data_IF_954161851189
#
_entry.id   IF_954161851189
#
_cell.length_a   1.000
_cell.length_b   1.000
_cell.length_c   1.000
_cell.angle_alpha   90.00
_cell.angle_beta   90.00
_cell.angle_gamma   90.00
#
_symmetry.space_group_name_H-M   'P 1'
#
loop_
_entity.id
_entity.type
_entity.pdbx_description
1 polymer ?
#
# COMPACT_ATOMS: atom_id res chain seq x y z
N UNK A 1 -7.90 11.45 14.49
CA UNK A 1 -8.16 10.62 13.41
C UNK A 1 -8.35 9.25 14.03
N UNK A 2 -9.86 8.44 14.01
CA UNK A 2 -9.63 7.00 14.26
C UNK A 2 -8.95 5.75 13.54
N UNK A 3 -8.29 5.16 14.06
CA UNK A 3 -7.38 3.99 13.06
C UNK A 3 -8.20 3.43 12.62
N UNK A 4 -7.72 2.47 11.30
CA UNK A 4 -8.70 2.01 10.72
C UNK A 4 -9.11 0.32 11.18
N UNK A 5 -9.97 -0.11 12.00
CA UNK A 5 -10.08 -1.40 13.03
C UNK A 5 -9.99 -2.48 12.02
N UNK A 6 -10.86 -3.00 10.64
CA UNK A 6 -10.60 -3.95 10.26
C UNK A 6 -10.86 -4.29 8.78
N UNK A 7 -10.66 -4.50 7.74
CA UNK A 7 -10.43 -4.68 6.47
C UNK A 7 -11.66 -5.45 5.67
N UNK A 8 -12.48 -5.51 5.13
CA UNK A 8 -13.23 -6.85 4.44
C UNK A 8 -12.40 -7.77 3.67
N UNK A 9 -12.78 -8.52 3.85
CA UNK A 9 -11.85 -10.12 2.95
C UNK A 9 -12.00 -9.79 1.40
N UNK A 10 -11.36 -10.41 1.02
CA UNK A 10 -10.63 -10.28 -0.62
C UNK A 10 -11.71 -11.05 -0.96
N UNK A 11 -12.72 -11.96 -0.70
CA UNK A 11 -13.65 -12.71 -1.00
C UNK A 11 -15.18 -11.72 -1.15
N UNK A 12 -15.16 -10.93 -0.28
CA UNK A 12 -16.35 -9.90 0.05
C UNK A 12 -16.22 -8.70 -1.39
N UNK A 13 -14.77 -8.62 -1.29
CA UNK A 13 -14.71 -7.45 -1.78
C UNK A 13 -14.91 -7.89 -3.55
N UNK A 14 -14.70 -9.17 -3.93
CA UNK A 14 -14.68 -9.84 -5.45
C UNK A 14 -16.10 -10.00 -6.01
N UNK A 15 -17.11 -10.66 -4.61
CA UNK A 15 -18.28 -10.47 -4.79
C UNK A 15 -19.28 -9.36 -4.96
N UNK A 16 -18.53 -7.99 -3.99
CA UNK A 16 -19.36 -6.79 -4.05
C UNK A 16 -18.76 -6.59 -6.16
N UNK A 17 -17.59 -6.39 -6.08
CA UNK A 17 -17.45 -6.11 -7.81
C UNK A 17 -17.88 -7.13 -8.71
N UNK A 18 -18.52 -8.60 -8.42
CA UNK A 18 -18.76 -9.15 -9.31
C UNK A 18 -20.53 -8.74 -9.91
N UNK A 19 -21.47 -8.71 -8.44
CA UNK A 19 -22.70 -8.25 -8.29
C UNK A 19 -22.52 -6.86 -9.20
N UNK A 20 -22.25 -5.48 -9.25
CA UNK A 20 -21.68 -4.08 -9.75
C UNK A 20 -21.40 -4.51 -11.31
N UNK A 21 -20.66 -5.65 -11.78
CA UNK A 21 -20.51 -6.43 -13.37
C UNK A 21 -21.98 -6.36 -14.02
N UNK A 22 -22.38 -7.13 -12.62
CA UNK A 22 -24.43 -7.48 -13.14
C UNK A 22 -25.08 -6.80 -13.39
N UNK A 23 -24.69 -5.48 -13.20
CA UNK A 23 -25.78 -4.36 -13.39
C UNK A 23 -26.54 -3.81 -12.28
N UNK A 24 -26.23 -4.23 -10.87
CA UNK A 24 -27.04 -3.99 -9.60
C UNK A 24 -26.47 -2.98 -9.23
N UNK A 25 -27.65 -2.41 -8.93
CA UNK A 25 -27.24 -0.72 -7.81
C UNK A 25 -26.71 -1.03 -6.50
N UNK A 26 -25.75 -0.18 -6.15
CA UNK A 26 -25.24 -0.17 -5.17
C UNK A 26 -26.06 -0.70 -3.81
N UNK A 27 -27.41 0.04 -3.52
CA UNK A 27 -28.53 -0.02 -2.32
C UNK A 27 -29.05 -1.53 -2.34
N UNK A 28 -29.28 -2.38 -3.58
CA UNK A 28 -29.73 -4.00 -3.69
C UNK A 28 -28.26 -4.80 -3.57
N UNK A 29 -26.95 -4.10 -3.74
CA UNK A 29 -26.01 -5.00 -3.67
C UNK A 29 -25.41 -5.15 -1.77
N UNK A 30 -25.76 -3.49 -1.13
CA UNK A 30 -25.97 -3.35 0.42
C UNK A 30 -26.69 -4.81 0.98
N UNK A 31 -28.01 -4.63 0.28
CA UNK A 31 -29.08 -5.10 0.50
C UNK A 31 -28.66 -6.72 0.71
N UNK A 32 -27.97 -7.42 -0.21
CA UNK A 32 -27.95 -8.35 -0.59
C UNK A 32 -26.99 -9.12 0.04
N UNK A 33 -25.74 -8.39 1.05
CA UNK A 33 -24.78 -8.44 1.64
C UNK A 33 -24.93 -8.33 3.21
N UNK A 34 -25.56 -7.41 3.23
CA UNK A 34 -26.42 -7.01 4.69
C UNK A 34 -25.09 -5.60 5.46
N UNK A 35 -24.70 -5.30 3.72
CA UNK A 35 -23.79 -3.96 4.04
C UNK A 35 -24.44 -2.69 4.02
N UNK A 36 -23.71 -1.71 4.24
CA UNK A 36 -24.12 -0.41 4.40
C UNK A 36 -23.99 0.14 2.49
N UNK A 37 -25.05 0.92 1.92
CA UNK A 37 -24.90 1.26 1.13
C UNK A 37 -23.58 2.79 0.49
N UNK A 38 -22.53 2.96 1.71
CA UNK A 38 -21.73 3.66 2.25
C UNK A 38 -20.63 2.83 1.73
N UNK A 39 -20.45 1.76 2.33
CA UNK A 39 -19.67 0.57 1.95
C UNK A 39 -19.07 0.30 0.81
N UNK A 40 -20.11 -0.31 0.34
CA UNK A 40 -20.50 -1.06 -1.10
C UNK A 40 -20.21 0.51 -2.13
N UNK A 41 -20.48 1.76 -2.00
CA UNK A 41 -20.05 2.95 -2.74
C UNK A 41 -18.28 2.77 -2.82
N UNK A 42 -18.25 2.77 -1.53
CA UNK A 42 -16.44 2.98 -1.37
C UNK A 42 -15.21 1.98 -2.16
N UNK A 43 -15.98 0.25 -1.85
CA UNK A 43 -15.32 -0.36 -2.67
C UNK A 43 -15.39 -0.89 -4.50
N UNK A 44 -16.57 -0.03 -4.55
CA UNK A 44 -16.21 0.22 -5.98
C UNK A 44 -15.97 1.06 -6.50
N UNK A 45 -16.02 2.51 -5.78
CA UNK A 45 -15.01 3.74 -6.27
C UNK A 45 -13.80 2.81 -6.69
N UNK A 46 -13.06 2.94 -5.29
CA UNK A 46 -11.50 2.40 -5.46
C UNK A 46 -11.40 1.29 -6.45
N UNK A 47 -12.36 -0.07 -6.68
CA UNK A 47 -11.99 -0.54 -7.73
C UNK A 47 -11.95 -0.16 -8.90
N UNK A 48 -12.98 1.22 -9.16
CA UNK A 48 -12.63 1.87 -10.77
C UNK A 48 -11.45 2.60 -10.87
N UNK A 49 -10.90 3.18 -9.51
CA UNK A 49 -9.65 4.06 -9.33
C UNK A 49 -8.59 2.95 -9.58
N UNK A 50 -8.41 1.99 -9.07
CA UNK A 50 -7.12 1.26 -8.97
C UNK A 50 -7.78 0.40 -9.62
N UNK A 51 -8.32 -0.81 -10.21
CA UNK A 51 -8.38 -1.49 -11.08
C UNK A 51 -8.12 -3.27 -10.56
N UNK A 52 -7.97 -3.28 -9.46
CA UNK A 52 -7.73 -4.06 -8.07
C UNK A 52 -8.72 -3.98 -6.71
N UNK A 53 -9.39 -4.95 -6.68
CA UNK A 53 -9.65 -5.41 -5.21
C UNK A 53 -9.13 -5.64 -4.37
N UNK A 54 -7.58 -6.42 -4.47
CA UNK A 54 -6.81 -6.39 -3.71
C UNK A 54 -6.47 -4.95 -2.50
N UNK A 55 -6.06 -5.74 -1.36
CA UNK A 55 -5.48 -4.12 -0.59
C UNK A 55 -4.42 -3.95 -0.85
N UNK A 56 -4.20 -2.79 -0.95
CA UNK A 56 -2.93 -1.96 -1.12
C UNK A 56 -1.97 -2.27 0.19
N UNK A 57 -1.12 -2.70 -0.26
CA UNK A 57 -0.10 -2.31 1.36
C UNK A 57 -0.09 -0.64 1.27
N UNK A 58 0.19 -0.78 2.85
CA UNK A 58 0.47 1.16 3.12
C UNK A 58 1.66 1.48 2.62
N UNK A 59 1.24 2.49 1.84
CA UNK A 59 2.98 3.19 1.48
C UNK A 59 3.58 3.50 2.67
N UNK A 60 5.31 3.17 2.89
CA UNK A 60 6.14 3.55 3.71
C UNK A 60 6.06 4.67 3.72
N UNK A 61 6.80 5.40 4.71
CA UNK A 61 7.34 6.60 4.82
C UNK A 61 8.59 7.20 3.70
N UNK A 62 8.60 7.97 3.40
CA UNK A 62 9.51 9.13 2.30
C UNK A 62 10.90 8.03 3.07
N UNK A 63 11.91 7.77 1.97
CA UNK A 63 13.63 7.01 2.95
C UNK A 63 14.01 8.39 3.02
N UNK A 64 14.56 8.74 4.24
CA UNK A 64 16.10 8.81 4.41
C UNK A 64 17.24 9.25 3.38
N UNK A 65 17.32 8.13 2.87
CA UNK A 65 18.08 8.21 1.55
C UNK A 65 18.23 7.38 0.14
N UNK A 66 18.63 8.86 -0.34
CA UNK A 66 18.72 8.55 -1.88
C UNK A 66 18.99 7.38 -2.59
N UNK A 67 18.41 6.82 -3.69
CA UNK A 67 19.34 5.53 -4.35
C UNK A 67 20.31 5.03 -4.03
N UNK A 68 21.14 6.28 -4.42
CA UNK A 68 22.54 6.58 -4.63
C UNK A 68 23.17 5.96 -3.29
N UNK A 69 22.80 6.90 -2.35
CA UNK A 69 23.40 6.69 -1.22
C UNK A 69 23.28 5.35 -0.47
N UNK A 70 21.76 4.65 -0.60
CA UNK A 70 21.88 3.33 -0.36
C UNK A 70 22.91 2.13 -1.12
N UNK A 71 23.16 2.58 -2.73
CA UNK A 71 23.75 1.46 -3.43
C UNK A 71 25.60 1.55 -2.72
N UNK A 72 25.69 3.29 -2.14
CA UNK A 72 26.85 3.18 -1.57
C UNK A 72 27.11 2.78 0.04
N UNK A 73 25.96 3.05 0.96
CA UNK A 73 26.15 2.15 1.51
C UNK A 73 26.51 0.67 1.43
N UNK A 74 25.85 -0.17 1.13
CA UNK A 74 25.95 -1.64 0.72
C UNK A 74 27.04 -1.71 0.45
N UNK A 75 27.42 -1.21 -0.96
CA UNK A 75 29.26 -1.31 -1.43
C UNK A 75 30.15 -0.90 -0.80
N UNK A 76 30.14 -0.49 0.60
CA UNK A 76 31.25 0.22 1.36
C UNK A 76 31.12 -0.74 2.47
N UNK A 77 29.75 -1.28 2.89
CA UNK A 77 30.20 -2.65 3.72
C UNK A 77 30.41 -3.60 3.00
N UNK A 78 30.20 -4.03 1.83
CA UNK A 78 30.59 -5.13 1.47
C UNK A 78 31.61 -5.32 1.07
N UNK A 79 32.50 -4.46 0.48
CA UNK A 79 34.01 -4.11 0.06
C UNK A 79 35.00 -4.15 1.10
N UNK A 80 34.50 -3.47 2.54
CA UNK A 80 35.55 -3.31 3.27
C UNK A 80 34.91 -3.87 4.48
N UNK A 81 35.42 -4.93 5.18
CA UNK A 81 35.24 -5.92 6.34
C UNK A 81 35.02 -5.16 7.27
N UNK A 82 35.73 -4.30 7.61
CA UNK A 82 35.84 -3.52 9.04
C UNK A 82 35.66 -1.89 9.20
N UNK A 83 34.52 -1.45 8.11
CA UNK A 83 34.25 0.10 8.16
C UNK A 83 33.37 -0.02 9.04
N UNK A 84 33.45 0.88 10.31
CA UNK A 84 32.25 1.54 11.12
C UNK A 84 31.54 2.29 10.41
N UNK A 85 29.95 2.01 11.07
CA UNK A 85 29.02 3.17 10.40
C UNK A 85 29.16 4.42 10.34
N UNK A 86 30.03 5.19 11.31
CA UNK A 86 31.00 6.53 11.41
C UNK A 86 31.50 6.88 9.62
N UNK A 87 32.26 6.00 9.60
CA UNK A 87 33.03 6.11 8.57
C UNK A 87 32.09 6.35 7.38
N UNK A 88 31.08 5.26 6.98
CA UNK A 88 30.18 5.06 6.30
C UNK A 88 29.59 6.00 5.74
N UNK A 89 29.16 7.03 7.16
CA UNK A 89 27.91 7.88 6.92
C UNK A 89 28.74 9.04 6.54
N UNK A 90 30.12 9.40 7.14
CA UNK A 90 31.03 10.29 6.65
C UNK A 90 31.48 10.43 5.10
N UNK A 91 31.31 9.59 4.28
CA UNK A 91 31.37 8.99 2.72
C UNK A 91 30.14 9.24 2.31
N UNK A 92 28.92 9.19 3.16
CA UNK A 92 27.66 9.49 2.32
C UNK A 92 27.10 11.05 2.42
N UNK A 93 27.64 11.85 3.32
CA UNK A 93 27.69 13.20 3.34
C UNK A 93 28.01 14.16 2.42
N UNK A 94 28.42 13.71 1.17
CA UNK A 94 29.26 14.35 0.15
C UNK A 94 28.12 13.94 -0.59
N UNK A 95 27.32 13.07 -0.64
CA UNK A 95 26.29 12.82 -1.60
C UNK A 95 25.22 13.06 -1.74
N UNK A 96 24.62 13.30 -0.18
CA UNK A 96 23.33 13.65 0.20
C UNK A 96 22.92 15.06 0.17
#
# INVERSE_FOLDING_TARGET
MAPKTKEFSLDMRKHITELHKEGKSFREIGNILKLSFTTVGYIVKKYLETGSVENKLKPGGPSKLISRAKRMTVRSATNKLMTSAQNIANELSVIM
#
